data_IF_459257471250
#
_entry.id   IF_459257471250
#
_cell.length_a   1.000
_cell.length_b   1.000
_cell.length_c   1.000
_cell.angle_alpha   90.00
_cell.angle_beta   90.00
_cell.angle_gamma   90.00
#
_symmetry.space_group_name_H-M   'P 1'
#
loop_
_entity.id
_entity.type
_entity.pdbx_description
1 polymer ?
#
# COMPACT_ATOMS: atom_id res chain seq x y z
N UNK A 1 7.57 -0.09 25.26
CA UNK A 1 6.47 0.16 23.95
C UNK A 1 4.89 0.44 24.13
N UNK A 2 4.73 1.07 24.29
CA UNK A 2 3.36 2.08 24.72
C UNK A 2 2.59 1.59 23.30
N UNK A 3 1.49 0.99 23.08
CA UNK A 3 0.99 0.43 21.93
C UNK A 3 0.53 2.22 21.47
N UNK A 4 0.48 2.35 20.21
CA UNK A 4 -0.28 3.02 19.66
C UNK A 4 -1.08 3.76 19.73
N UNK A 5 -1.69 5.25 20.11
CA UNK A 5 -3.26 5.15 20.74
C UNK A 5 -4.29 4.84 19.98
N UNK A 6 -5.39 4.86 19.91
CA UNK A 6 -6.49 4.06 19.48
C UNK A 6 -6.68 5.04 17.76
N UNK A 7 -6.28 6.36 18.06
CA UNK A 7 -6.76 7.34 16.73
C UNK A 7 -5.15 7.06 15.93
N UNK A 8 -3.91 7.01 15.79
CA UNK A 8 -3.37 6.39 15.27
C UNK A 8 -3.68 4.78 14.40
N UNK A 9 -3.47 4.05 15.02
CA UNK A 9 -4.18 2.72 14.68
C UNK A 9 -5.87 2.78 13.62
N UNK A 10 -6.54 3.06 13.89
CA UNK A 10 -8.23 3.83 13.38
C UNK A 10 -7.06 4.64 11.65
N UNK A 11 -6.63 5.16 11.94
CA UNK A 11 -5.93 6.09 10.66
C UNK A 11 -5.43 4.93 10.07
N UNK A 12 -4.21 4.02 10.48
CA UNK A 12 -3.57 3.26 9.79
C UNK A 12 -4.36 2.10 9.25
N UNK A 13 -5.06 1.75 9.94
CA UNK A 13 -6.45 0.69 9.15
C UNK A 13 -6.86 1.06 7.82
N UNK A 14 -7.79 2.43 8.36
CA UNK A 14 -8.67 3.25 7.42
C UNK A 14 -7.24 3.09 5.79
N UNK A 15 -5.70 3.81 5.91
CA UNK A 15 -5.25 3.31 4.78
C UNK A 15 -4.81 2.63 4.63
N UNK A 16 -5.06 0.95 5.29
CA UNK A 16 -4.38 -0.26 4.55
C UNK A 16 -5.88 -1.02 4.29
N UNK A 17 -7.29 -0.92 4.44
CA UNK A 17 -8.26 -0.51 4.06
C UNK A 17 -7.97 -0.44 2.41
N UNK A 18 -7.34 0.95 2.11
CA UNK A 18 -7.90 1.45 1.17
C UNK A 18 -6.90 0.66 -0.17
N UNK A 19 -5.53 -0.27 0.60
CA UNK A 19 -4.81 -1.02 0.08
C UNK A 19 -5.63 -1.92 -0.79
N UNK A 20 -6.43 -3.18 -0.10
CA UNK A 20 -7.65 -3.70 -0.50
C UNK A 20 -7.85 -3.70 -2.02
N UNK A 21 -8.65 -2.60 -2.55
CA UNK A 21 -8.94 -2.32 -4.04
C UNK A 21 -8.07 -1.91 -4.87
N UNK A 22 -7.44 -1.02 -3.86
CA UNK A 22 -6.02 -0.91 -5.00
C UNK A 22 -5.28 -2.29 -5.68
N UNK A 23 -5.23 -3.57 -4.38
CA UNK A 23 -4.47 -4.60 -5.16
C UNK A 23 -5.47 -5.41 -5.83
N UNK A 24 -6.91 -5.30 -5.87
CA UNK A 24 -8.35 -6.12 -6.54
C UNK A 24 -7.50 -4.84 -8.16
N UNK A 25 -7.51 -4.28 -8.31
CA UNK A 25 -7.53 -3.12 -9.43
C UNK A 25 -6.02 -3.51 -9.87
N UNK A 26 -5.44 -3.40 -9.32
CA UNK A 26 -3.87 -4.42 -9.98
C UNK A 26 -3.81 -6.23 -10.22
N UNK A 27 -4.61 -6.71 -9.85
CA UNK A 27 -4.80 -8.16 -10.04
C UNK A 27 -5.48 -8.19 -11.50
N UNK A 28 -6.91 -7.65 -11.24
CA UNK A 28 -7.88 -7.64 -12.76
C UNK A 28 -7.22 -6.64 -13.92
N UNK A 29 -6.56 -5.55 -13.37
CA UNK A 29 -5.62 -4.89 -14.68
C UNK A 29 -4.78 -5.71 -15.31
N UNK A 30 -4.20 -6.65 -14.71
CA UNK A 30 -2.77 -7.51 -15.68
C UNK A 30 -3.02 -8.84 -15.33
N UNK A 31 -4.03 -9.97 -14.68
CA UNK A 31 -3.82 -11.15 -14.97
C UNK A 31 -4.66 -11.26 -15.90
N UNK A 32 -4.75 -12.14 -17.13
CA UNK A 32 -5.01 -12.64 -18.23
C UNK A 32 -5.79 -13.84 -17.77
N UNK A 33 -5.16 -14.83 -17.01
CA UNK A 33 -5.69 -16.08 -16.62
C UNK A 33 -5.95 -16.24 -14.67
N UNK A 34 -6.54 -17.15 -14.36
CA UNK A 34 -6.87 -17.47 -12.98
C UNK A 34 -5.01 -17.84 -12.60
N UNK A 35 -4.55 -18.60 -13.22
CA UNK A 35 -3.06 -19.12 -12.85
C UNK A 35 -2.35 -17.91 -12.67
N UNK A 36 -2.42 -16.78 -13.95
CA UNK A 36 -1.73 -15.54 -13.70
C UNK A 36 -1.51 -14.74 -12.78
N UNK A 37 -2.98 -14.54 -12.17
CA UNK A 37 -3.63 -13.73 -10.90
C UNK A 37 -2.85 -14.26 -9.60
N UNK A 38 -2.91 -15.30 -9.49
CA UNK A 38 -2.61 -16.42 -8.47
C UNK A 38 -0.88 -16.44 -8.54
N UNK A 39 -0.32 -16.27 -9.22
CA UNK A 39 1.55 -15.76 -9.51
C UNK A 39 1.40 -14.07 -9.31
N UNK A 40 0.52 -13.43 -9.94
CA UNK A 40 0.66 -11.87 -9.64
C UNK A 40 0.35 -11.56 -7.99
N UNK A 41 -0.92 -12.42 -7.69
CA UNK A 41 -1.26 -12.58 -6.06
C UNK A 41 0.08 -12.85 -5.60
N UNK A 42 0.85 -13.72 -5.80
CA UNK A 42 2.60 -13.84 -4.77
C UNK A 42 3.29 -12.76 -4.78
N UNK A 43 3.33 -12.65 -6.22
CA UNK A 43 4.51 -11.54 -6.44
C UNK A 43 4.17 -9.95 -5.80
N UNK A 44 3.22 -9.54 -5.87
CA UNK A 44 2.33 -8.52 -5.45
C UNK A 44 2.01 -8.14 -3.89
N UNK A 45 1.86 -9.78 -3.06
CA UNK A 45 2.29 -9.67 -1.78
C UNK A 45 3.41 -9.14 -1.13
N UNK A 46 4.53 -9.37 -2.11
CA UNK A 46 5.83 -8.55 -1.57
C UNK A 46 5.93 -7.14 -1.48
N UNK A 47 4.93 -6.94 -2.37
CA UNK A 47 5.00 -5.14 -2.53
C UNK A 47 4.00 -4.92 -1.01
N UNK A 48 3.62 -5.72 -0.15
CA UNK A 48 2.96 -5.65 1.23
C UNK A 48 4.36 -5.55 2.55
N UNK A 49 5.41 -6.83 1.56
CA UNK A 49 5.82 -6.79 3.06
C UNK A 49 7.80 -5.90 2.92
N UNK A 50 7.85 -5.35 1.37
CA UNK A 50 9.36 -4.83 1.55
C UNK A 50 9.00 -3.58 1.96
N UNK A 51 7.76 -2.84 2.91
CA UNK A 51 7.52 -1.86 2.89
C UNK A 51 7.69 -1.89 4.52
N UNK A 52 7.68 -3.35 5.10
CA UNK A 52 7.94 -3.50 6.34
C UNK A 52 9.51 -3.72 6.42
N UNK A 53 10.24 -4.19 5.58
CA UNK A 53 11.72 -4.36 5.33
C UNK A 53 12.06 -3.18 5.52
N UNK A 54 11.51 -2.25 4.85
CA UNK A 54 12.40 -0.80 5.00
C UNK A 54 12.17 0.14 6.33
N UNK A 55 11.62 -0.10 7.28
CA UNK A 55 11.45 -0.04 8.67
C UNK A 55 12.52 -0.35 9.37
N UNK A 56 13.64 -1.38 9.11
CA UNK A 56 14.95 -2.04 9.30
C UNK A 56 15.84 -0.96 9.28
N UNK A 57 16.17 -0.58 8.15
CA UNK A 57 16.86 0.25 7.37
C UNK A 57 16.86 1.46 8.42
N UNK A 58 18.28 2.67 8.38
CA UNK A 58 18.07 3.51 8.71
C UNK A 58 18.41 4.20 8.25
N UNK A 59 18.16 6.37 8.33
CA UNK A 59 18.30 7.69 7.02
C UNK A 59 17.45 7.41 5.99
N UNK A 60 17.58 8.11 4.92
CA UNK A 60 17.20 8.80 3.85
C UNK A 60 16.60 7.34 3.13
N UNK A 61 16.84 6.09 2.73
CA UNK A 61 16.59 5.07 2.14
C UNK A 61 15.64 4.22 2.60
N UNK A 62 14.91 4.50 3.57
CA UNK A 62 13.47 4.32 4.23
C UNK A 62 12.41 4.78 3.44
N UNK A 63 12.83 5.94 3.24
CA UNK A 63 11.43 7.17 2.59
C UNK A 63 11.43 6.46 0.94
N UNK A 64 12.25 5.62 0.54
CA UNK A 64 11.78 4.87 -0.99
C UNK A 64 10.67 4.07 -0.56
N UNK A 65 10.13 3.53 0.45
CA UNK A 65 9.14 2.46 0.34
C UNK A 65 7.83 3.46 0.57
N UNK A 66 7.81 4.96 0.97
CA UNK A 66 6.78 5.67 0.84
C UNK A 66 6.13 5.73 -0.92
N UNK A 67 7.10 5.06 -1.86
CA UNK A 67 6.10 5.09 -3.04
C UNK A 67 5.33 3.89 -2.78
N UNK A 68 4.88 3.30 -1.94
CA UNK A 68 4.18 2.38 -1.66
C UNK A 68 3.43 2.45 -0.52
N UNK A 69 1.95 2.51 -0.57
CA UNK A 69 0.83 2.68 0.73
C UNK A 69 0.66 2.07 1.77
N UNK A 70 1.63 0.65 1.36
CA UNK A 70 1.62 -0.16 2.89
C UNK A 70 2.62 0.76 3.92
N UNK A 71 3.59 1.25 3.31
CA UNK A 71 4.54 1.72 3.72
C UNK A 71 4.10 2.71 5.11
N UNK A 72 3.11 3.89 5.04
CA UNK A 72 2.65 4.59 5.28
C UNK A 72 1.46 4.09 6.65
N UNK A 73 1.41 3.27 6.23
CA UNK A 73 0.43 2.52 7.11
C UNK A 73 1.81 1.78 8.18
N UNK A 74 2.73 1.52 8.01
CA UNK A 74 3.62 0.47 8.67
C UNK A 74 4.21 1.89 9.63
N UNK A 75 4.48 2.68 9.20
CA UNK A 75 5.56 3.70 9.46
C UNK A 75 4.22 4.47 11.09
N UNK A 76 2.88 4.78 10.49
CA UNK A 76 2.03 5.23 11.37
C UNK A 76 1.73 4.51 12.56
N UNK A 77 1.47 3.39 12.36
CA UNK A 77 1.61 2.24 13.26
C UNK A 77 3.10 1.96 14.15
N UNK A 78 3.81 1.98 13.69
CA UNK A 78 4.92 2.77 14.12
C UNK A 78 5.05 2.76 15.32
N UNK A 79 4.74 4.34 15.30
CA UNK A 79 4.58 5.59 16.25
C UNK A 79 5.10 6.77 15.34
N UNK A 80 4.99 6.88 14.29
CA UNK A 80 5.17 7.92 13.44
C UNK A 80 3.82 8.87 13.64
N UNK A 81 4.25 9.82 13.35
CA UNK A 81 3.13 10.89 13.60
C UNK A 81 2.07 11.24 12.63
N UNK A 82 1.19 11.76 12.78
CA UNK A 82 -0.64 11.76 12.47
C UNK A 82 -0.01 12.22 10.85
N UNK A 83 0.57 13.33 10.77
CA UNK A 83 0.79 13.77 9.64
C UNK A 83 0.95 12.86 8.54
N UNK A 84 1.70 11.48 8.93
CA UNK A 84 1.98 11.06 8.07
C UNK A 84 0.82 10.49 7.09
N UNK A 85 -0.35 10.61 7.52
CA UNK A 85 -1.73 10.10 6.41
C UNK A 85 -1.79 10.90 5.33
N UNK A 86 -1.21 11.95 4.96
CA UNK A 86 -1.22 13.04 3.75
C UNK A 86 -0.62 12.41 2.62
N UNK A 87 0.63 11.84 3.00
CA UNK A 87 1.54 10.97 2.10
C UNK A 87 1.14 9.63 2.07
N UNK A 88 0.67 9.11 2.90
CA UNK A 88 -0.41 8.15 2.69
C UNK A 88 -1.38 8.28 1.75
N UNK A 89 -1.89 8.94 1.21
CA UNK A 89 -3.56 9.31 1.51
C UNK A 89 -2.93 9.63 -0.36
N UNK A 90 -1.77 10.24 -0.56
CA UNK A 90 -1.12 10.49 -1.75
C UNK A 90 -0.71 9.40 -2.28
N UNK A 91 0.03 8.50 -1.82
CA UNK A 91 0.22 7.69 -2.43
C UNK A 91 -0.45 6.29 -3.20
N UNK A 92 -2.22 6.83 -1.88
CA UNK A 92 -3.13 6.10 -2.74
C UNK A 92 -3.41 6.49 -4.25
N UNK A 93 -3.60 7.24 -3.60
CA UNK A 93 -3.98 8.40 -4.93
C UNK A 93 -3.32 8.23 -6.24
N UNK A 94 -2.06 8.24 -6.42
CA UNK A 94 -0.79 8.08 -7.16
C UNK A 94 -1.55 6.90 -7.72
N UNK A 95 -1.72 5.84 -7.17
CA UNK A 95 -1.70 4.52 -7.81
C UNK A 95 -2.97 3.92 -8.26
N UNK A 96 -4.22 4.74 -7.71
CA UNK A 96 -4.90 4.38 -7.74
C UNK A 96 -5.49 4.78 -9.50
N UNK A 97 -5.36 6.07 -10.06
CA UNK A 97 -5.24 6.74 -10.90
C UNK A 97 -5.12 5.52 -12.44
N UNK A 98 -3.61 4.87 -12.46
CA UNK A 98 -3.47 4.30 -13.64
C UNK A 98 -3.99 2.80 -13.32
N UNK A 99 -3.93 2.40 -11.74
CA UNK A 99 -4.68 0.93 -11.94
C UNK A 99 -6.08 1.53 -12.19
N UNK A 100 -6.81 2.35 -12.39
CA UNK A 100 -7.90 2.32 -12.31
C UNK A 100 -8.29 2.62 -14.31
N UNK A 101 -7.53 3.50 -14.98
CA UNK A 101 -7.41 3.80 -16.30
C UNK A 101 -6.92 2.07 -16.49
N UNK A 102 -6.05 1.15 -16.31
CA UNK A 102 -5.82 0.28 -16.78
C UNK A 102 -6.89 -0.82 -16.87
N UNK A 103 -7.92 -0.86 -16.09
CA UNK A 103 -9.27 -1.81 -15.62
C UNK A 103 -10.33 -1.06 -16.67
N UNK A 104 -9.89 0.18 -16.59
CA UNK A 104 -11.42 0.49 -17.53
C UNK A 104 -11.04 0.09 -19.10
N UNK A 105 -9.74 0.53 -19.94
CA UNK A 105 -9.52 0.05 -20.53
C UNK A 105 -8.65 -1.86 -20.89
N UNK A 106 -9.79 -2.77 -20.30
CA UNK A 106 -9.61 -4.20 -20.03
C UNK A 106 -11.24 -4.11 -20.43
N UNK A 107 -12.51 -3.54 -19.59
CA UNK A 107 -13.71 -3.67 -19.70
C UNK A 107 -13.85 -3.31 -20.99
N UNK A 108 -13.35 -2.18 -21.75
CA UNK A 108 -14.22 -2.01 -23.12
C UNK A 108 -13.03 -2.53 -24.02
#
# INVERSE_FOLDING_TARGET
SSLPGPLPVALALLLAAACAPLFALFLVGYADSEVEGLALGKIGGLAFVLPIVALFFNGPITWIGGLLPPYWVARIYAGGPLWMIVPGLLSVGLWLIPLLRRFAARID
#
